data_IF_865980816739
#
_entry.id   IF_865980816739
#
_cell.length_a   1.000
_cell.length_b   1.000
_cell.length_c   1.000
_cell.angle_alpha   90.00
_cell.angle_beta   90.00
_cell.angle_gamma   90.00
#
_symmetry.space_group_name_H-M   'P 1'
#
loop_
_entity.id
_entity.type
_entity.pdbx_description
1 polymer ?
#
# COMPACT_ATOMS: atom_id res chain seq x y z
N UNK A 1 -2.81 -1.54 11.27
CA UNK A 1 -1.65 -2.15 10.99
C UNK A 1 -2.53 -3.47 11.06
N UNK A 2 -1.55 -4.36 10.15
CA UNK A 2 -1.86 -5.61 10.06
C UNK A 2 -0.74 -6.52 9.49
N UNK A 3 -0.83 -7.75 9.61
CA UNK A 3 1.06 -8.62 9.15
C UNK A 3 0.94 -8.46 7.88
N UNK A 4 -0.07 -9.08 7.39
CA UNK A 4 -0.05 -8.75 5.66
C UNK A 4 -0.95 -8.42 4.90
N UNK A 5 -0.64 -7.97 3.70
CA UNK A 5 -1.46 -7.06 3.02
C UNK A 5 -3.03 -7.68 2.68
N UNK A 6 -3.91 -6.66 2.69
CA UNK A 6 -4.59 -7.00 2.07
C UNK A 6 -4.98 -7.65 0.80
N UNK A 7 -6.13 -8.10 -0.49
CA UNK A 7 -5.78 -9.04 -1.16
C UNK A 7 -5.50 -8.26 -2.69
N UNK A 8 -4.52 -7.72 -3.61
CA UNK A 8 -4.17 -7.56 -4.56
C UNK A 8 -3.42 -5.85 -4.23
N UNK A 9 -3.36 -6.05 -3.09
CA UNK A 9 -2.55 -4.52 -2.63
C UNK A 9 -1.12 -4.62 -1.97
N UNK A 10 -0.42 -4.96 -2.87
CA UNK A 10 1.00 -4.86 -2.61
C UNK A 10 1.11 -6.39 -1.79
N UNK A 11 0.40 -6.58 -2.70
CA UNK A 11 0.77 -8.31 -2.46
C UNK A 11 1.26 -10.03 -3.07
N UNK A 12 2.11 -9.26 -3.84
CA UNK A 12 2.93 -10.27 -5.01
C UNK A 12 4.10 -11.22 -4.51
N UNK A 13 3.46 -12.30 -4.51
CA UNK A 13 4.48 -13.58 -4.32
C UNK A 13 4.87 -13.92 -5.27
N UNK A 14 5.10 -13.75 -6.65
CA UNK A 14 5.58 -13.92 -7.95
C UNK A 14 4.46 -14.97 -8.54
N UNK A 15 3.83 -15.87 -7.84
CA UNK A 15 3.29 -16.89 -8.47
C UNK A 15 1.42 -16.74 -8.27
N UNK A 16 1.15 -15.75 -6.99
CA UNK A 16 -0.55 -15.73 -6.71
C UNK A 16 -0.36 -14.33 -5.94
N UNK A 17 -1.52 -13.92 -5.70
CA UNK A 17 -2.21 -12.66 -4.61
C UNK A 17 -1.73 -13.62 -3.09
N UNK A 18 -0.72 -12.86 -2.63
CA UNK A 18 -0.74 -14.02 -1.18
C UNK A 18 -1.51 -12.98 -0.02
N UNK A 19 -2.72 -11.97 -0.30
CA UNK A 19 -3.16 -11.13 0.38
C UNK A 19 -3.99 -11.59 1.05
N UNK A 20 -5.13 -11.11 2.13
CA UNK A 20 -6.20 -11.15 2.35
C UNK A 20 -7.79 -10.74 1.95
N UNK A 21 -8.51 -11.20 1.51
CA UNK A 21 -10.00 -10.85 0.75
C UNK A 21 -10.78 -10.35 2.05
N UNK A 22 -10.45 -11.20 3.48
CA UNK A 22 -11.54 -10.05 4.25
C UNK A 22 -10.56 -8.89 4.88
N UNK A 23 -9.40 -8.95 4.67
CA UNK A 23 -9.06 -7.69 4.98
C UNK A 23 -9.28 -6.60 4.12
N UNK A 24 -9.31 -6.75 3.02
CA UNK A 24 -9.57 -5.70 1.93
C UNK A 24 -11.25 -5.38 2.09
N UNK A 25 -12.29 -6.09 1.99
CA UNK A 25 -13.52 -5.76 2.32
C UNK A 25 -13.30 -4.84 3.63
N UNK A 26 -12.79 -4.99 5.09
CA UNK A 26 -12.32 -4.41 5.98
C UNK A 26 -11.71 -2.91 5.51
N UNK A 27 -10.60 -3.07 5.16
CA UNK A 27 -10.21 -1.60 4.74
C UNK A 27 -11.19 -0.44 3.51
N UNK A 28 -11.96 -1.34 2.90
CA UNK A 28 -12.91 -0.60 1.98
C UNK A 28 -13.99 0.02 2.84
N UNK A 29 -14.34 -1.03 4.18
CA UNK A 29 -15.59 -0.45 4.98
C UNK A 29 -14.66 0.78 6.07
N UNK A 30 -13.79 0.39 6.25
CA UNK A 30 -13.26 1.53 7.59
C UNK A 30 -12.80 2.82 6.77
N UNK A 31 -12.23 2.55 5.12
CA UNK A 31 -11.38 3.67 4.91
C UNK A 31 -10.39 4.39 5.58
N UNK A 32 -9.56 4.14 6.04
CA UNK A 32 -8.44 4.77 7.05
C UNK A 32 -7.09 5.77 6.10
N UNK A 33 -6.65 6.46 7.01
CA UNK A 33 -6.07 7.64 5.79
C UNK A 33 -4.48 6.39 5.76
N UNK A 34 -4.06 5.48 6.13
CA UNK A 34 -2.97 4.61 6.76
C UNK A 34 -3.33 3.45 6.98
N UNK A 35 -3.22 2.53 5.95
CA UNK A 35 -3.19 1.34 6.35
C UNK A 35 -1.29 0.29 6.09
N UNK A 36 -0.51 0.49 7.75
CA UNK A 36 0.59 -0.01 7.20
C UNK A 36 0.26 -1.92 7.12
N UNK A 37 1.17 -2.48 6.81
CA UNK A 37 1.33 -4.17 6.74
C UNK A 37 2.78 -4.28 6.18
N UNK A 38 3.42 -6.26 6.09
CA UNK A 38 4.53 -6.30 5.86
C UNK A 38 4.22 -8.04 5.43
N UNK A 39 4.86 -8.87 5.49
CA UNK A 39 4.80 -10.00 5.02
C UNK A 39 5.10 -10.55 4.06
N UNK A 40 4.94 -9.84 2.84
CA UNK A 40 5.39 -10.10 1.63
C UNK A 40 6.41 -8.88 0.87
N UNK A 41 7.72 -9.49 0.90
CA UNK A 41 8.84 -8.42 0.97
C UNK A 41 8.79 -8.01 -0.69
N UNK A 42 8.92 -9.23 -1.85
CA UNK A 42 8.02 -8.93 -3.11
C UNK A 42 7.26 -7.44 -3.00
N UNK A 43 6.58 -7.39 -2.61
CA UNK A 43 5.80 -5.96 -2.36
C UNK A 43 5.93 -5.20 -1.79
N UNK A 44 6.65 -4.82 -1.22
CA UNK A 44 7.85 -3.53 -0.64
C UNK A 44 7.35 -2.50 -1.35
N UNK A 45 6.76 -1.44 -0.95
CA UNK A 45 6.37 -0.39 -1.68
C UNK A 45 5.60 0.23 -1.13
N UNK A 46 4.82 1.53 -1.75
CA UNK A 46 3.85 1.79 -1.25
C UNK A 46 2.28 2.55 -2.79
N UNK A 47 1.71 1.96 -2.10
CA UNK A 47 0.29 2.17 -3.04
C UNK A 47 -0.52 3.18 -2.24
N UNK A 48 -1.56 4.20 -3.78
CA UNK A 48 -2.35 4.64 -2.75
C UNK A 48 -3.75 4.30 -3.35
N UNK A 49 -4.86 4.25 -2.54
CA UNK A 49 -6.21 3.68 -3.42
C UNK A 49 -7.52 4.46 -3.23
N UNK A 50 -7.96 4.63 -3.99
CA UNK A 50 -9.41 5.21 -3.84
C UNK A 50 -10.56 4.41 -4.05
N UNK A 51 -11.60 4.89 -3.57
CA UNK A 51 -13.25 4.28 -3.16
C UNK A 51 -13.99 4.65 -4.09
N UNK A 52 -14.79 3.65 -5.48
CA UNK A 52 -15.76 4.00 -5.84
C UNK A 52 -16.90 3.60 -5.79
N UNK A 53 -18.11 3.95 -6.00
CA UNK A 53 -19.49 3.40 -5.17
C UNK A 53 -19.03 1.26 -6.12
N UNK A 54 -19.87 0.65 -5.52
CA UNK A 54 -19.89 -0.81 -6.25
C UNK A 54 -20.65 -0.27 -7.07
N UNK A 55 -20.63 -1.41 -8.65
CA UNK A 55 -21.34 -1.26 -9.70
C UNK A 55 -22.60 -1.89 -9.61
N UNK A 56 -23.55 -1.56 -9.42
CA UNK A 56 -24.81 -2.68 -9.28
C UNK A 56 -24.78 -4.09 -9.77
N UNK A 57 -24.19 -4.31 -10.97
CA UNK A 57 -23.44 -5.61 -11.87
C UNK A 57 -22.43 -6.31 -11.63
N UNK A 58 -22.23 -6.03 -10.97
CA UNK A 58 -20.70 -7.20 -9.98
C UNK A 58 -20.93 -7.64 -8.90
N UNK A 59 -21.16 -8.92 -8.81
CA UNK A 59 -21.04 -9.32 -7.52
C UNK A 59 -19.75 -9.62 -7.11
N UNK A 60 -19.55 -9.20 -5.81
CA UNK A 60 -18.24 -9.26 -5.08
C UNK A 60 -17.43 -7.79 -5.36
N UNK A 61 -17.42 -6.90 -5.93
CA UNK A 61 -17.02 -5.94 -6.27
C UNK A 61 -16.95 -4.67 -5.06
N UNK A 62 -15.97 -4.89 -4.19
CA UNK A 62 -15.91 -3.73 -2.98
C UNK A 62 -15.07 -2.15 -3.26
N UNK A 63 -15.58 -1.75 -4.97
CA UNK A 63 -15.23 -0.84 -4.86
C UNK A 63 -13.76 0.22 -4.39
N UNK A 64 -12.97 -1.03 -4.53
CA UNK A 64 -11.52 -0.24 -4.16
C UNK A 64 -10.49 -0.56 -5.61
N UNK A 65 -9.96 0.97 -5.37
CA UNK A 65 -9.06 0.82 -6.89
C UNK A 65 -8.25 1.13 -6.32
N UNK A 66 -7.21 0.24 -7.02
CA UNK A 66 -5.53 0.25 -6.62
C UNK A 66 -5.10 1.39 -7.67
N UNK A 67 -4.43 2.38 -7.76
CA UNK A 67 -3.93 3.76 -7.89
C UNK A 67 -2.42 2.99 -8.35
N UNK A 68 -1.81 3.26 -9.46
CA UNK A 68 -0.46 2.84 -9.87
C UNK A 68 0.85 3.05 -8.22
N UNK A 69 1.46 1.76 -8.41
CA UNK A 69 2.39 1.42 -7.10
C UNK A 69 3.50 3.11 -7.13
N UNK A 70 3.84 3.44 -5.99
CA UNK A 70 4.31 4.52 -5.79
C UNK A 70 6.01 3.91 -5.85
N UNK A 71 6.67 5.38 -6.91
CA UNK A 71 7.93 5.32 -7.52
C UNK A 71 8.78 5.09 -5.83
N UNK A 72 9.44 4.36 -5.66
CA UNK A 72 10.59 4.72 -4.55
C UNK A 72 12.34 4.75 -5.20
N UNK A 73 12.63 6.21 -5.34
CA UNK A 73 13.75 6.25 -5.12
C UNK A 73 14.79 5.19 -4.59
N UNK A 74 15.26 4.06 -4.87
CA UNK A 74 16.11 3.44 -4.44
C UNK A 74 17.64 4.19 -3.86
N UNK A 75 18.29 5.06 -4.58
CA UNK A 75 19.53 5.88 -4.19
C UNK A 75 19.37 6.92 -3.08
N UNK A 76 18.23 7.41 -3.48
CA UNK A 76 17.28 8.86 -2.27
C UNK A 76 16.80 7.45 -1.24
N UNK A 77 17.01 6.82 -1.41
CA UNK A 77 16.12 6.35 0.35
C UNK A 77 17.21 5.67 0.79
N UNK A 78 17.87 4.95 0.23
CA UNK A 78 19.56 4.82 0.64
C UNK A 78 20.80 6.35 1.21
N UNK A 79 19.99 6.80 0.57
CA UNK A 79 20.96 8.90 1.00
C UNK A 79 20.39 9.11 2.17
N UNK A 80 19.03 9.00 2.76
CA UNK A 80 18.51 9.48 3.24
C UNK A 80 17.63 8.68 4.54
N UNK A 81 17.82 7.20 4.46
CA UNK A 81 17.92 6.78 5.54
C UNK A 81 16.40 6.00 5.17
N UNK A 82 15.48 6.49 4.22
CA UNK A 82 13.68 6.55 4.38
C UNK A 82 13.19 6.68 2.93
N UNK A 83 11.86 5.76 2.64
CA UNK A 83 11.36 6.01 1.49
C UNK A 83 10.06 6.92 2.40
N UNK A 84 9.89 7.77 0.85
CA UNK A 84 9.04 8.69 0.79
C UNK A 84 8.12 8.58 -0.32
N UNK A 85 6.47 9.16 -0.15
CA UNK A 85 5.92 9.98 -1.20
C UNK A 85 6.40 10.52 -2.30
N UNK A 86 5.99 10.79 -3.56
CA UNK A 86 6.53 11.57 -4.11
C UNK A 86 5.58 13.24 -3.89
N UNK A 87 6.08 14.38 -3.96
CA UNK A 87 5.55 15.85 -3.37
C UNK A 87 4.20 15.57 -4.05
N UNK A 88 3.49 15.37 -5.21
CA UNK A 88 2.86 15.36 -6.11
C UNK A 88 1.64 14.11 -5.68
N UNK A 89 2.11 13.23 -5.21
CA UNK A 89 1.76 11.96 -4.16
C UNK A 89 0.84 12.31 -2.84
N UNK A 90 2.01 12.99 -2.30
CA UNK A 90 1.51 13.42 -1.04
C UNK A 90 0.67 14.64 -1.35
N UNK A 91 0.27 15.62 -1.89
CA UNK A 91 -0.52 16.63 -2.47
C UNK A 91 -1.63 15.70 -2.69
N UNK A 92 -1.75 14.84 -3.23
CA UNK A 92 -2.89 14.00 -3.94
C UNK A 92 -3.76 13.33 -2.47
N UNK A 93 -2.93 12.66 -1.69
CA UNK A 93 -2.85 12.22 -0.55
C UNK A 93 -3.59 12.76 0.56
N UNK A 94 -3.27 14.28 0.46
CA UNK A 94 -3.78 15.15 1.64
C UNK A 94 -5.38 15.49 1.04
N UNK A 95 -5.57 15.08 0.27
CA UNK A 95 -7.00 15.05 -0.45
C UNK A 95 -7.86 13.88 0.03
N UNK A 96 -9.21 14.39 0.64
CA UNK A 96 -9.98 13.75 1.31
C UNK A 96 -10.69 12.58 0.71
N UNK A 97 -10.42 11.03 0.48
CA UNK A 97 -11.34 9.84 0.29
C UNK A 97 -10.22 9.11 -0.33
N UNK A 98 -8.79 9.14 -0.03
CA UNK A 98 -7.76 8.01 -0.39
C UNK A 98 -7.23 7.67 1.06
N UNK A 99 -6.49 6.03 0.82
CA UNK A 99 -6.33 5.40 1.45
C UNK A 99 -4.92 4.97 1.15
N UNK A 100 -3.51 5.53 2.21
CA UNK A 100 -1.94 5.33 1.61
C UNK A 100 -2.10 3.80 2.03
N UNK A 101 -1.68 2.73 1.43
CA UNK A 101 -1.06 1.39 1.72
C UNK A 101 0.34 1.33 2.05
N UNK A 102 0.97 0.83 2.62
CA UNK A 102 2.49 0.81 2.85
C UNK A 102 2.88 -0.77 3.23
N UNK A 103 3.63 -1.38 2.43
CA UNK A 103 4.54 -2.57 2.42
C UNK A 103 5.56 -2.11 3.31
N UNK A 104 5.46 -2.34 4.31
CA UNK A 104 6.92 -1.95 5.16
C UNK A 104 7.65 -3.05 5.62
N UNK A 105 7.52 -4.17 4.61
CA UNK A 105 8.74 -5.52 4.75
C UNK A 105 10.58 -4.90 4.44
N UNK A 106 10.83 -4.93 5.48
CA UNK A 106 12.49 -4.52 5.61
C UNK A 106 13.18 -5.72 4.70
N UNK A 107 12.70 -6.90 4.72
CA UNK A 107 13.45 -7.76 3.89
C UNK A 107 13.13 -7.50 2.60
N UNK A 108 14.17 -8.14 1.66
CA UNK A 108 14.02 -8.19 0.47
C UNK A 108 13.62 -9.82 -0.04
N UNK A 109 13.39 -10.23 -1.46
CA UNK A 109 12.90 -11.32 -1.64
C UNK A 109 14.15 -12.63 -1.44
N UNK A 110 15.73 -11.93 -1.16
CA UNK A 110 16.48 -13.27 -0.61
C UNK A 110 16.83 -13.05 0.68
N UNK A 111 16.09 -12.16 1.16
CA UNK A 111 15.73 -12.64 2.64
C UNK A 111 16.83 -11.27 3.62
N UNK A 112 17.57 -10.52 2.78
CA UNK A 112 18.28 -9.31 3.39
C UNK A 112 17.70 -8.13 3.60
N UNK A 113 18.09 -7.45 5.03
CA UNK A 113 17.56 -6.72 4.94
C UNK A 113 17.86 -5.31 4.38
N UNK A 114 17.35 -4.68 3.27
CA UNK A 114 17.81 -4.19 2.20
C UNK A 114 16.61 -2.66 2.22
N UNK A 115 15.32 -3.41 2.25
CA UNK A 115 13.70 -2.07 2.01
C UNK A 115 14.37 -1.10 3.23
N UNK A 116 14.41 0.07 2.63
CA UNK A 116 14.05 1.42 3.76
C UNK A 116 13.02 1.38 4.46
N UNK A 117 12.90 2.08 5.61
CA UNK A 117 11.62 2.10 6.54
C UNK A 117 10.78 3.49 5.45
N UNK A 118 10.04 3.60 5.90
CA UNK A 118 8.59 4.44 4.87
C UNK A 118 8.60 5.77 6.20
N UNK A 119 8.79 6.84 6.10
CA UNK A 119 8.05 8.35 6.45
C UNK A 119 7.08 8.84 5.92
N UNK A 120 6.35 8.59 6.63
CA UNK A 120 4.77 9.24 6.59
C UNK A 120 4.43 10.36 7.29
N UNK A 121 3.93 11.23 6.48
CA UNK A 121 3.44 12.54 7.26
C UNK A 121 1.52 12.44 6.83
N UNK A 122 0.93 12.92 8.05
CA UNK A 122 -0.19 12.40 7.77
C UNK A 122 -1.19 13.91 8.22
N UNK A 123 -1.85 14.79 7.72
CA UNK A 123 -2.49 15.86 8.34
C UNK A 123 -3.83 15.83 8.87
N UNK A 124 -4.51 15.89 9.54
CA UNK A 124 -5.79 15.57 10.58
C UNK A 124 -6.53 16.75 10.80
#
# INVERSE_FOLDING_TARGET
>A
MTHGPPKYVLDDTGSSSGGCEHLRRAVCRARPRLHCFGHVHRGYGAQRVCFEEPGEEVEDDDGMVCLPKEFVGKNQARWKGYARLSPGSEEALREKGQTLMVNAAIMDDEGKATNAPWLVELEF
#
